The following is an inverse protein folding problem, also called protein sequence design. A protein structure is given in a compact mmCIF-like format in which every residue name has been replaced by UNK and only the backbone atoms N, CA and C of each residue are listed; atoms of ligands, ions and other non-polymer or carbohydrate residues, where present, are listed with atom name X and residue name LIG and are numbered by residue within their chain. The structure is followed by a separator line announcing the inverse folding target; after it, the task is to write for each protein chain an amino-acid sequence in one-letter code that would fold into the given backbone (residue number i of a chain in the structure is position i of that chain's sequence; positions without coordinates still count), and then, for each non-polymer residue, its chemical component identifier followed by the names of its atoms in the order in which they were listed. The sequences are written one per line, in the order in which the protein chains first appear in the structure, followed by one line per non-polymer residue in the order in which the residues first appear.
data_IF_931712184519
#
_entry.id   IF_931712184519
#
_cell.length_a   1.000
_cell.length_b   1.000
_cell.length_c   1.000
_cell.angle_alpha   90.00
_cell.angle_beta   90.00
_cell.angle_gamma   90.00
#
_symmetry.space_group_name_H-M   'P 1'
#
loop_
_entity.id
_entity.type
_entity.pdbx_description
1 polymer ?
#
# COMPACT_ATOMS: atom_id res chain seq x y z
N UNK A 1 -61.37 11.95 9.44
CA UNK A 1 -60.63 11.53 8.90
C UNK A 1 -59.06 12.34 9.12
N UNK A 2 -58.65 11.31 8.28
CA UNK A 2 -57.12 12.05 7.97
C UNK A 2 -56.63 10.71 7.35
N UNK A 3 -57.03 10.93 5.89
CA UNK A 3 -56.01 10.13 5.27
C UNK A 3 -54.78 10.12 5.02
N UNK A 4 -53.76 10.03 5.73
CA UNK A 4 -52.24 9.75 5.06
C UNK A 4 -52.20 9.13 3.69
N UNK A 5 -51.97 9.41 2.92
CA UNK A 5 -51.74 8.53 1.49
C UNK A 5 -50.40 7.98 1.91
N UNK A 6 -49.69 6.78 0.94
CA UNK A 6 -48.99 6.00 0.93
C UNK A 6 -47.94 6.62 0.32
N UNK A 7 -48.15 7.37 -0.22
CA UNK A 7 -47.28 8.96 -1.04
C UNK A 7 -46.83 9.77 -0.16
N UNK A 8 -47.15 10.44 1.24
CA UNK A 8 -46.87 11.05 2.10
C UNK A 8 -45.51 10.23 2.59
N UNK A 9 -45.11 9.15 3.15
CA UNK A 9 -44.08 8.31 3.70
C UNK A 9 -43.35 8.32 2.84
N UNK A 10 -43.15 8.07 1.77
CA UNK A 10 -41.98 8.02 0.59
C UNK A 10 -41.38 9.56 -0.07
N UNK A 11 -42.20 10.70 0.48
CA UNK A 11 -41.64 11.98 0.65
C UNK A 11 -40.71 12.30 1.50
N UNK A 12 -40.32 11.54 2.51
CA UNK A 12 -39.29 11.55 3.77
C UNK A 12 -37.85 10.96 3.34
N UNK A 13 -38.14 10.30 2.23
CA UNK A 13 -37.01 9.32 2.34
C UNK A 13 -35.45 9.98 1.29
N UNK A 14 -36.21 11.23 0.65
CA UNK A 14 -35.57 11.48 -0.24
C UNK A 14 -34.59 12.99 0.22
N UNK A 15 -34.73 13.58 1.66
CA UNK A 15 -34.28 14.47 2.02
C UNK A 15 -32.20 13.95 2.57
N UNK A 16 -31.46 13.84 1.86
CA UNK A 16 -30.24 13.99 1.83
C UNK A 16 -29.35 12.84 1.21
N UNK A 17 -29.18 12.34 0.15
CA UNK A 17 -28.60 11.33 -0.51
C UNK A 17 -27.05 12.87 -0.73
N UNK A 18 -26.63 13.17 0.04
CA UNK A 18 -25.45 13.70 0.11
C UNK A 18 -24.51 13.48 -0.97
N UNK A 19 -24.31 13.13 -2.35
CA UNK A 19 -22.83 12.52 -2.83
C UNK A 19 -21.86 12.85 -2.16
N UNK A 20 -20.85 11.70 -1.81
CA UNK A 20 -19.77 11.69 -1.10
C UNK A 20 -19.02 12.29 -2.08
N UNK A 21 -18.21 13.43 -1.95
CA UNK A 21 -17.03 13.92 -2.55
C UNK A 21 -15.82 13.24 -2.00
N UNK A 22 -14.98 12.72 -2.51
CA UNK A 22 -13.37 12.09 -1.53
C UNK A 22 -12.87 14.13 -2.10
N UNK A 23 -11.63 14.04 -0.55
CA UNK A 23 -11.35 15.44 -0.30
C UNK A 23 -9.89 15.40 -0.12
N UNK A 24 -9.31 15.82 -0.12
CA UNK A 24 -7.70 15.95 0.32
C UNK A 24 -7.95 17.01 1.27
N UNK A 25 -8.07 18.45 1.55
CA UNK A 25 -9.00 18.91 3.14
C UNK A 25 -9.82 18.18 4.06
N UNK A 26 -9.39 17.60 4.81
CA UNK A 26 -10.28 17.00 6.01
C UNK A 26 -9.10 16.95 7.17
N UNK A 27 -9.39 16.74 8.02
CA UNK A 27 -8.60 16.59 9.61
C UNK A 27 -8.03 15.39 9.33
N UNK A 28 -7.06 14.84 9.12
CA UNK A 28 -6.52 13.51 8.89
C UNK A 28 -6.15 13.20 9.84
N UNK A 29 -5.89 11.81 10.20
CA UNK A 29 -4.72 11.19 11.44
C UNK A 29 -3.05 11.54 10.99
N UNK A 30 -2.21 12.02 12.23
CA UNK A 30 -1.12 12.59 11.54
C UNK A 30 -0.28 11.94 10.85
N UNK A 31 -0.39 10.53 10.88
CA UNK A 31 0.88 10.01 9.95
C UNK A 31 -0.02 10.09 8.52
N UNK A 32 -0.93 10.82 8.30
CA UNK A 32 -1.44 10.60 6.38
C UNK A 32 -2.13 12.11 6.15
N UNK A 33 -1.42 13.47 7.15
CA UNK A 33 -1.85 14.94 7.05
C UNK A 33 -1.27 15.10 5.70
N UNK A 34 -0.45 14.58 4.94
CA UNK A 34 0.53 15.00 3.53
C UNK A 34 0.62 13.75 2.76
N UNK A 35 0.45 13.77 1.70
CA UNK A 35 0.33 13.71 0.42
C UNK A 35 2.10 13.06 -0.18
N UNK A 36 2.24 12.18 -0.60
CA UNK A 36 3.80 12.14 -1.27
C UNK A 36 3.13 12.52 -2.61
N UNK A 37 4.25 13.45 -3.29
CA UNK A 37 4.41 13.47 -4.62
C UNK A 37 5.73 13.46 -5.08
N UNK A 38 5.72 13.98 -6.52
CA UNK A 38 7.23 13.27 -6.95
C UNK A 38 7.34 14.55 -8.41
N UNK A 39 8.88 14.67 -8.57
CA UNK A 39 8.98 15.17 -9.85
C UNK A 39 9.91 14.56 -10.36
N UNK A 40 10.37 14.12 -11.86
CA UNK A 40 11.21 13.59 -12.40
C UNK A 40 11.98 14.84 -13.80
N UNK A 41 12.99 15.42 -13.37
CA UNK A 41 14.02 16.14 -14.18
C UNK A 41 14.56 15.43 -15.24
N UNK A 42 15.04 15.06 -16.24
CA UNK A 42 15.43 14.20 -17.06
C UNK A 42 15.87 12.77 -16.56
N UNK A 43 14.88 11.97 -15.75
CA UNK A 43 15.90 10.86 -15.13
C UNK A 43 16.40 11.19 -13.60
N UNK A 44 16.39 11.99 -13.19
CA UNK A 44 16.53 12.62 -11.52
C UNK A 44 15.14 12.73 -10.74
N UNK A 45 15.08 11.92 -9.61
CA UNK A 45 13.52 11.94 -9.12
C UNK A 45 13.57 12.71 -8.19
N UNK A 46 12.58 13.31 -7.22
CA UNK A 46 12.79 13.58 -6.43
C UNK A 46 11.05 13.26 -5.92
N UNK A 47 11.28 12.60 -4.64
CA UNK A 47 9.70 12.26 -4.32
C UNK A 47 9.60 12.84 -3.10
N UNK A 48 8.86 13.81 -2.84
CA UNK A 48 8.98 14.97 -1.68
C UNK A 48 7.60 14.30 -1.06
N UNK A 49 7.36 14.36 0.61
CA UNK A 49 6.99 13.41 1.51
C UNK A 49 7.29 12.23 1.69
N UNK A 50 8.00 11.77 1.73
CA UNK A 50 8.82 10.38 2.35
C UNK A 50 8.43 10.35 3.61
N UNK A 51 7.46 9.02 4.08
CA UNK A 51 6.72 9.13 5.27
C UNK A 51 7.89 8.18 6.30
N UNK A 52 8.01 8.77 7.40
CA UNK A 52 9.18 7.40 8.16
C UNK A 52 9.36 8.03 9.60
N UNK A 53 7.95 7.38 10.00
CA UNK A 53 7.26 7.42 11.45
C UNK A 53 8.38 6.33 12.18
N UNK A 54 8.18 6.89 13.13
CA UNK A 54 8.70 5.97 14.31
C UNK A 54 8.17 5.24 15.41
N UNK A 55 7.81 4.68 16.07
CA UNK A 55 6.50 4.03 16.76
C UNK A 55 6.95 4.07 18.35
N UNK A 56 6.39 3.82 19.01
CA UNK A 56 6.89 3.43 20.45
C UNK A 56 5.49 2.30 20.78
N UNK A 57 4.45 2.44 20.03
CA UNK A 57 3.01 1.20 19.39
C UNK A 57 2.48 1.77 18.51
N UNK A 58 1.54 1.03 18.09
CA UNK A 58 0.81 1.26 16.97
C UNK A 58 -0.12 2.81 17.09
N UNK A 59 -0.35 3.35 18.26
CA UNK A 59 -1.38 4.58 18.27
C UNK A 59 -0.20 5.59 19.09
N UNK A 60 0.74 4.87 19.25
CA UNK A 60 2.27 6.55 19.58
C UNK A 60 3.11 6.45 19.14
N UNK A 61 3.49 7.53 18.05
CA UNK A 61 4.70 7.44 16.94
C UNK A 61 4.59 8.65 17.17
N UNK A 62 6.14 9.09 16.21
CA UNK A 62 6.64 10.51 16.07
C UNK A 62 6.68 10.29 14.32
N UNK A 63 5.49 10.93 13.71
CA UNK A 63 5.51 11.40 12.15
C UNK A 63 6.29 12.11 11.58
N UNK A 64 7.55 11.43 11.03
CA UNK A 64 8.38 12.42 9.95
C UNK A 64 8.48 12.48 8.71
N UNK A 65 8.57 13.26 8.13
CA UNK A 65 8.83 13.25 6.28
C UNK A 65 10.21 14.01 5.69
N UNK A 66 10.74 13.48 5.10
CA UNK A 66 11.61 13.79 4.21
C UNK A 66 11.56 13.63 2.83
N UNK A 67 12.44 14.76 2.14
CA UNK A 67 12.52 14.68 0.33
C UNK A 67 13.83 13.66 0.30
N UNK A 68 13.69 12.68 -1.04
CA UNK A 68 14.59 11.77 -1.72
C UNK A 68 14.33 11.91 -3.01
N UNK A 69 16.07 12.13 -3.18
CA UNK A 69 16.21 12.45 -4.38
C UNK A 69 17.40 11.39 -4.67
N UNK A 70 17.29 10.81 -6.09
CA UNK A 70 18.20 9.75 -6.68
C UNK A 70 18.00 9.54 -8.58
N UNK A 71 18.50 8.68 -8.89
CA UNK A 71 18.34 8.95 -10.34
C UNK A 71 17.62 7.70 -10.93
N UNK A 72 16.73 7.92 -11.44
CA UNK A 72 16.05 6.48 -12.21
C UNK A 72 16.37 5.17 -12.09
N UNK A 73 17.91 5.33 -13.28
CA UNK A 73 18.76 4.22 -12.73
C UNK A 73 18.66 3.54 -11.74
N UNK A 74 19.25 4.70 -10.77
CA UNK A 74 19.69 3.96 -9.73
C UNK A 74 18.44 2.56 -8.82
N UNK A 75 17.31 2.71 -9.68
CA UNK A 75 16.26 1.60 -8.94
C UNK A 75 16.83 0.32 -9.67
N UNK A 76 17.19 -0.64 -9.15
CA UNK A 76 18.09 -1.99 -9.27
C UNK A 76 16.64 -3.04 -9.34
N UNK A 77 15.78 -2.90 -8.41
CA UNK A 77 14.66 -4.11 -8.48
C UNK A 77 13.83 -3.65 -7.70
N UNK A 78 12.52 -4.44 -7.62
CA UNK A 78 11.53 -4.53 -6.95
C UNK A 78 10.87 -5.37 -6.02
N UNK A 79 10.76 -5.55 -4.79
CA UNK A 79 10.11 -6.57 -3.88
C UNK A 79 8.54 -6.33 -3.46
N UNK A 80 7.83 -7.28 -3.88
CA UNK A 80 6.38 -7.66 -3.33
C UNK A 80 6.43 -7.85 -1.47
N UNK A 81 5.67 -6.88 -1.08
CA UNK A 81 5.34 -7.29 0.33
C UNK A 81 4.06 -7.74 0.58
N UNK A 82 3.74 -8.37 1.42
CA UNK A 82 2.60 -8.61 2.19
C UNK A 82 2.54 -9.08 3.86
N UNK A 83 1.37 -8.52 4.18
CA UNK A 83 0.97 -8.66 5.66
C UNK A 83 -0.43 -9.01 5.65
N UNK A 84 -0.98 -10.84 5.85
CA UNK A 84 -2.15 -11.20 6.06
C UNK A 84 -2.62 -10.70 7.19
N UNK A 85 -3.85 -10.19 7.39
CA UNK A 85 -4.66 -9.57 8.52
C UNK A 85 -4.93 -11.44 9.66
N UNK A 86 -4.26 -11.04 10.67
CA UNK A 86 -4.86 -12.28 11.84
C UNK A 86 -5.64 -12.71 12.08
N UNK A 87 -6.67 -12.41 12.36
CA UNK A 87 -8.32 -12.50 12.35
C UNK A 87 -8.91 -13.15 10.99
N UNK A 88 -8.23 -12.41 9.99
CA UNK A 88 -8.91 -12.83 8.48
C UNK A 88 -7.71 -13.01 7.46
N UNK A 89 -6.93 -13.71 7.49
CA UNK A 89 -5.91 -14.18 6.86
C UNK A 89 -5.95 -14.19 4.92
N UNK A 90 -7.26 -14.57 4.52
CA UNK A 90 -7.90 -14.36 3.49
C UNK A 90 -7.18 -12.49 2.79
N UNK A 91 -7.24 -11.56 3.88
CA UNK A 91 -7.25 -10.58 3.92
C UNK A 91 -5.93 -9.78 4.22
N UNK A 92 -5.02 -9.19 3.30
CA UNK A 92 -3.69 -8.93 3.43
C UNK A 92 -3.73 -7.42 2.80
N UNK A 93 -2.65 -7.10 3.65
CA UNK A 93 -1.82 -5.59 3.13
C UNK A 93 -0.68 -5.89 2.16
N UNK A 94 -1.27 -5.37 1.13
CA UNK A 94 -0.10 -5.76 0.04
C UNK A 94 0.93 -4.69 -0.90
N UNK A 95 2.23 -4.37 -0.81
CA UNK A 95 3.23 -3.22 -0.52
C UNK A 95 4.33 -3.74 -1.78
N UNK A 96 5.00 -2.95 -2.31
CA UNK A 96 6.27 -2.79 -2.80
C UNK A 96 7.02 -2.06 -2.30
N UNK A 97 8.46 -2.61 -2.22
CA UNK A 97 9.93 -1.49 -1.85
C UNK A 97 10.49 -1.98 -2.79
N UNK A 98 10.69 -0.55 -3.99
CA UNK A 98 12.14 -0.88 -4.76
C UNK A 98 13.23 0.05 -4.23
N UNK A 99 14.27 -0.97 -4.52
CA UNK A 99 15.40 -1.05 -4.39
C UNK A 99 16.31 -0.43 -5.16
N UNK A 100 16.93 0.78 -4.24
CA UNK A 100 18.16 1.61 -4.87
C UNK A 100 19.80 0.94 -4.95
N UNK A 101 20.25 0.88 -5.95
CA UNK A 101 21.77 0.72 -5.99
C UNK A 101 22.71 0.83 -4.76
N UNK A 102 22.44 2.10 -3.77
CA UNK A 102 23.65 2.55 -2.78
C UNK A 102 22.41 1.48 -1.66
N UNK A 103 21.55 0.68 -1.88
CA UNK A 103 21.23 -0.27 -1.00
C UNK A 103 19.51 0.25 0.04
N UNK A 104 19.92 1.18 0.05
CA UNK A 104 18.07 1.84 0.13
C UNK A 104 17.03 1.49 -0.21
N UNK A 105 15.78 1.40 0.42
CA UNK A 105 14.73 1.01 0.05
C UNK A 105 13.75 2.06 -0.13
N UNK A 106 12.76 2.11 -1.16
CA UNK A 106 11.28 2.79 -1.22
C UNK A 106 9.97 2.71 -1.24
N UNK A 107 9.63 2.22 -0.08
CA UNK A 107 7.95 1.67 0.47
C UNK A 107 6.95 2.62 -0.68
N UNK A 108 6.14 1.71 -1.40
CA UNK A 108 5.04 2.43 -1.96
C UNK A 108 3.75 1.18 -1.17
N UNK A 109 2.84 1.90 -0.64
CA UNK A 109 2.05 1.08 0.41
C UNK A 109 0.45 2.16 -0.02
N UNK A 110 -0.32 1.43 -0.54
CA UNK A 110 -1.87 1.94 -0.71
C UNK A 110 -2.61 2.00 0.47
N UNK A 111 -3.12 3.04 1.33
CA UNK A 111 -3.53 2.83 2.36
C UNK A 111 -5.25 4.01 2.26
N UNK A 112 -6.01 3.47 3.20
CA UNK A 112 -7.09 3.63 3.65
C UNK A 112 -6.66 5.12 4.21
N UNK A 113 -7.25 6.22 4.06
CA UNK A 113 -7.07 7.91 4.40
C UNK A 113 -7.88 7.89 5.26
N UNK A 114 -7.63 7.81 6.38
CA UNK A 114 -8.19 8.33 7.73
C UNK A 114 -8.55 9.74 8.50
N UNK A 115 -9.33 10.05 8.55
CA UNK A 115 -9.82 11.12 9.53
C UNK A 115 -9.30 11.16 11.02
N UNK A 116 -8.87 11.90 11.62
CA UNK A 116 -8.00 11.63 13.12
C UNK A 116 -8.91 11.29 13.92
N UNK A 117 -9.92 11.09 14.27
CA UNK A 117 -11.23 10.77 15.07
C UNK A 117 -11.94 9.30 14.36
N UNK A 118 -11.56 9.07 13.07
CA UNK A 118 -11.68 7.69 12.60
C UNK A 118 -10.80 6.07 12.88
N UNK A 119 -11.89 5.40 13.49
CA UNK A 119 -11.18 3.99 14.01
C UNK A 119 -11.37 3.36 12.64
N UNK A 120 -10.68 2.60 12.49
CA UNK A 120 -10.16 1.51 10.81
C UNK A 120 -11.99 0.70 11.52
N UNK A 121 -12.07 0.57 10.09
CA UNK A 121 -13.15 -0.65 9.63
C UNK A 121 -13.36 -1.14 8.24
N UNK A 122 -13.39 -2.26 7.90
CA UNK A 122 -13.60 -3.15 6.50
C UNK A 122 -14.71 -2.91 6.38
N UNK A 123 -15.85 -2.59 6.67
CA UNK A 123 -17.08 -2.02 5.63
C UNK A 123 -17.18 -0.97 5.81
N UNK A 124 -16.25 0.18 6.19
CA UNK A 124 -16.35 1.47 5.72
C UNK A 124 -15.62 1.50 4.57
N UNK A 125 -14.97 0.46 4.09
CA UNK A 125 -13.82 0.49 3.05
C UNK A 125 -14.73 -0.20 1.84
N UNK A 126 -15.79 -0.96 2.24
CA UNK A 126 -16.77 -1.29 0.92
C UNK A 126 -18.11 -0.14 0.06
N UNK A 127 -17.85 0.61 1.41
CA UNK A 127 -18.97 1.62 1.10
C UNK A 127 -18.37 2.76 0.12
N UNK A 128 -17.18 2.85 0.27
CA UNK A 128 -16.35 4.13 -0.14
C UNK A 128 -16.07 5.26 0.51
N UNK A 129 -16.37 5.17 2.17
CA UNK A 129 -16.00 6.13 3.04
C UNK A 129 -14.71 6.20 3.97
N UNK A 130 -13.81 5.83 2.76
CA UNK A 130 -12.44 6.19 3.09
C UNK A 130 -11.89 6.56 1.48
N UNK A 131 -10.77 7.84 2.06
CA UNK A 131 -10.25 8.35 0.52
C UNK A 131 -9.06 7.20 0.65
N UNK A 132 -8.46 6.70 -0.40
CA UNK A 132 -7.71 6.74 -0.43
C UNK A 132 -5.91 6.91 -1.15
N UNK A 133 -5.18 6.74 -0.51
CA UNK A 133 -4.01 7.64 -0.12
C UNK A 133 -3.36 6.54 -0.93
N UNK A 134 -1.66 6.86 -1.34
CA UNK A 134 -0.18 5.86 -1.38
C UNK A 134 0.34 6.74 -0.58
N UNK A 135 0.95 6.23 0.32
CA UNK A 135 2.28 6.19 1.45
C UNK A 135 3.36 5.78 0.39
N UNK A 136 4.48 6.88 0.50
CA UNK A 136 5.69 6.24 -0.20
C UNK A 136 6.56 6.54 1.33
N UNK A 137 6.88 6.00 1.89
CA UNK A 137 7.67 5.63 3.14
C UNK A 137 9.28 4.81 3.18
N UNK A 138 10.10 5.61 3.95
CA UNK A 138 10.94 4.50 4.90
C UNK A 138 10.72 3.21 4.82
N UNK A 139 10.94 1.90 4.42
CA UNK A 139 10.73 0.15 4.31
C UNK A 139 11.09 0.38 6.09
N UNK A 140 11.99 1.01 7.21
CA UNK A 140 11.48 0.78 8.37
C UNK A 140 10.19 1.32 9.00
N UNK A 141 9.53 2.27 8.50
CA UNK A 141 8.86 2.62 8.68
C UNK A 141 7.29 1.83 8.61
N UNK A 142 7.11 1.20 7.36
CA UNK A 142 6.20 0.74 7.03
C UNK A 142 5.84 -0.55 7.27
N UNK A 143 7.58 -1.42 7.45
CA UNK A 143 7.25 -2.70 7.84
C UNK A 143 7.21 -2.61 9.42
N UNK A 144 8.39 -2.23 10.22
CA UNK A 144 7.74 -2.03 11.84
C UNK A 144 6.75 -2.23 12.12
N UNK A 145 5.66 -1.30 11.39
CA UNK A 145 4.08 -0.99 11.61
C UNK A 145 3.72 -2.28 11.61
N UNK A 146 3.57 -3.07 10.81
CA UNK A 146 2.83 -4.23 10.50
C UNK A 146 3.30 -4.91 11.31
N UNK A 147 4.85 -5.44 11.26
CA UNK A 147 5.82 -6.63 11.69
C UNK A 147 5.88 -6.37 13.68
N UNK A 148 6.14 -5.27 13.82
CA UNK A 148 6.28 -5.27 15.36
C UNK A 148 5.28 -4.74 16.16
N UNK A 149 4.20 -3.44 15.71
CA UNK A 149 3.26 -3.05 16.20
C UNK A 149 2.34 -3.43 16.28
N UNK A 150 1.62 -4.27 14.96
CA UNK A 150 0.48 -4.80 15.06
C UNK A 150 0.81 -6.31 15.18
N UNK A 151 2.02 -6.60 15.15
CA UNK A 151 2.36 -8.09 15.64
C UNK A 151 1.90 -9.17 14.36
N UNK A 152 1.38 -8.44 13.23
CA UNK A 152 1.05 -9.32 11.66
C UNK A 152 2.54 -9.72 11.02
N UNK A 153 1.88 -11.45 10.81
CA UNK A 153 2.82 -11.88 9.91
C UNK A 153 3.57 -10.80 8.83
N UNK A 154 4.76 -10.22 8.24
CA UNK A 154 5.17 -9.92 7.19
C UNK A 154 6.08 -10.98 5.93
N UNK A 155 5.60 -10.78 5.18
CA UNK A 155 6.41 -11.92 3.99
C UNK A 155 7.02 -11.04 2.73
N UNK A 156 8.11 -10.91 2.39
CA UNK A 156 9.05 -10.31 1.48
C UNK A 156 9.61 -11.35 0.85
N UNK A 157 8.91 -11.29 -0.75
CA UNK A 157 9.23 -11.75 -1.81
C UNK A 157 10.38 -10.87 -2.51
N UNK A 158 11.37 -11.60 -2.90
CA UNK A 158 12.10 -11.75 -3.91
C UNK A 158 10.67 -11.49 -6.07
N UNK A 159 10.84 -10.77 -6.08
CA UNK A 159 10.09 -10.56 -7.78
C UNK A 159 11.07 -10.78 -8.56
N UNK A 160 10.82 -11.35 -9.88
CA UNK A 160 11.38 -11.41 -11.53
C UNK A 160 11.70 -10.58 -12.05
N UNK A 161 11.31 -9.53 -11.81
CA UNK A 161 11.27 -7.86 -12.96
C UNK A 161 12.81 -7.42 -12.62
N UNK A 162 12.89 -6.95 -13.86
CA UNK A 162 14.21 -6.61 -14.20
C UNK A 162 14.47 -4.93 -13.48
N UNK A 163 15.40 -4.45 -13.94
CA UNK A 163 15.71 -3.25 -13.19
C UNK A 163 14.98 -1.97 -13.93
N UNK A 164 14.81 -2.14 -15.28
CA UNK A 164 13.88 -1.31 -16.43
C UNK A 164 12.57 -1.45 -16.36
N UNK A 165 11.97 -2.83 -15.52
CA UNK A 165 10.45 -3.07 -15.22
C UNK A 165 9.91 -2.23 -13.70
N UNK A 166 11.49 -2.57 -12.84
CA UNK A 166 11.58 -1.67 -12.05
C UNK A 166 10.91 0.01 -11.85
N UNK A 167 11.70 0.37 -12.67
CA UNK A 167 12.06 1.60 -13.03
C UNK A 167 11.16 2.29 -13.55
N UNK A 168 10.36 1.37 -14.73
CA UNK A 168 9.07 1.73 -15.08
C UNK A 168 7.73 1.82 -14.30
N UNK A 169 7.85 0.56 -13.12
CA UNK A 169 7.00 0.36 -12.15
C UNK A 169 6.76 1.27 -11.31
N UNK A 170 8.22 1.67 -10.78
CA UNK A 170 7.77 3.17 -9.70
C UNK A 170 7.35 4.34 -10.06
N UNK A 171 7.49 4.61 -11.51
CA UNK A 171 7.18 5.46 -12.18
C UNK A 171 5.93 5.29 -12.60
N UNK A 172 5.25 4.38 -12.65
CA UNK A 172 3.42 4.29 -12.80
C UNK A 172 2.64 4.19 -11.39
N UNK A 173 3.58 3.88 -9.99
CA UNK A 173 3.01 4.12 -8.95
C UNK A 173 2.94 5.72 -8.37
N UNK A 174 4.39 6.13 -8.59
CA UNK A 174 4.76 7.65 -8.24
C UNK A 174 3.68 8.69 -9.19
N UNK A 175 3.15 8.44 -10.50
CA UNK A 175 2.30 9.07 -11.36
C UNK A 175 0.97 9.07 -10.53
N UNK A 176 0.27 8.13 -10.32
CA UNK A 176 -0.49 7.70 -9.08
C UNK A 176 -0.91 8.15 -8.25
N UNK A 177 0.31 8.15 -7.35
CA UNK A 177 0.35 9.13 -5.67
C UNK A 177 0.72 10.61 -6.27
N UNK A 178 1.10 11.71 -7.39
CA UNK A 178 0.76 12.69 -8.24
C UNK A 178 -0.46 12.72 -8.48
N UNK A 179 -1.44 12.22 -8.72
CA UNK A 179 -2.81 11.92 -9.35
C UNK A 179 -3.88 12.39 -8.16
N UNK A 180 -3.38 11.70 -7.08
CA UNK A 180 -4.02 11.35 -6.02
C UNK A 180 -4.30 12.78 -4.98
N UNK A 181 -2.86 13.54 -5.07
CA UNK A 181 -2.68 14.43 -4.33
C UNK A 181 -3.34 15.82 -4.85
N UNK A 182 -3.67 15.84 -6.18
CA UNK A 182 -4.56 16.49 -7.10
C UNK A 182 -6.34 15.97 -7.30
N UNK A 183 -6.33 15.52 -7.79
CA UNK A 183 -7.80 14.33 -7.62
C UNK A 183 -7.96 13.15 -6.62
N UNK A 184 -8.20 13.19 -5.46
CA UNK A 184 -8.58 12.04 -4.75
C UNK A 184 -9.41 11.81 -5.48
N UNK A 185 -9.69 10.25 -4.75
CA UNK A 185 -10.67 9.08 -5.04
C UNK A 185 -10.96 8.37 -3.98
N UNK A 186 -11.83 7.47 -3.91
CA UNK A 186 -12.26 6.95 -2.46
C UNK A 186 -11.30 5.42 -2.88
N UNK A 187 -11.25 5.00 -1.60
CA UNK A 187 -11.05 3.66 -1.58
C UNK A 187 -12.24 2.37 -1.31
N UNK A 188 -12.09 1.65 -2.36
CA UNK A 188 -12.73 0.61 -2.60
C UNK A 188 -12.24 -0.56 -1.86
N UNK A 189 -13.02 -1.50 -1.50
CA UNK A 189 -12.18 -2.64 -0.96
C UNK A 189 -12.32 -3.85 -2.04
N UNK A 190 -13.36 -3.67 -3.22
CA UNK A 190 -12.99 -4.29 -4.66
C UNK A 190 -12.51 -3.75 -6.09
N UNK A 191 -12.33 -2.50 -5.99
CA UNK A 191 -12.29 -1.96 -7.01
C UNK A 191 -11.17 -0.94 -7.14
N UNK A 192 -10.31 -0.69 -5.98
CA UNK A 192 -9.40 0.81 -5.28
C UNK A 192 -9.09 0.26 -4.22
N UNK A 193 -8.10 -0.72 -4.37
CA UNK A 193 -7.34 -1.09 -2.80
C UNK A 193 -6.08 -1.24 -3.33
N UNK A 194 -5.34 -1.64 -2.10
CA UNK A 194 -3.76 -1.88 -2.17
C UNK A 194 -3.59 -3.30 -3.66
N UNK A 195 -3.95 -4.41 -2.99
CA UNK A 195 -3.79 -5.10 -4.45
C UNK A 195 -3.80 -5.15 -6.01
N UNK A 196 -5.05 -4.41 -6.06
CA UNK A 196 -5.93 -3.82 -6.82
C UNK A 196 -5.12 -3.18 -7.89
N UNK A 197 -4.43 -1.99 -7.01
CA UNK A 197 -3.68 -0.98 -7.50
C UNK A 197 -2.52 -1.27 -7.98
N UNK A 198 -1.83 -2.66 -7.30
CA UNK A 198 -0.89 -3.36 -7.76
C UNK A 198 -1.04 -3.75 -9.21
N UNK A 199 -1.88 -4.57 -9.39
CA UNK A 199 -2.33 -5.45 -10.43
C UNK A 199 -2.53 -4.73 -11.90
N UNK A 200 -2.96 -3.25 -11.59
CA UNK A 200 -3.21 -2.09 -12.58
C UNK A 200 -2.06 -1.86 -12.82
N UNK A 201 -1.20 -1.43 -11.72
CA UNK A 201 0.39 -1.02 -12.40
C UNK A 201 1.11 -2.07 -13.38
N UNK A 202 1.40 -3.60 -12.53
CA UNK A 202 1.70 -4.55 -13.29
C UNK A 202 0.92 -4.30 -14.77
N UNK A 203 -0.49 -4.61 -14.76
CA UNK A 203 -0.78 -5.16 -16.32
C UNK A 203 -0.58 -3.81 -17.03
N UNK A 204 -0.43 -2.15 -16.62
CA UNK A 204 -0.02 -1.00 -17.51
C UNK A 204 1.23 -1.21 -18.04
N UNK A 205 2.36 -2.14 -17.31
CA UNK A 205 3.60 -2.16 -18.44
C UNK A 205 3.62 -3.84 -19.19
N UNK A 206 2.44 -4.45 -18.41
CA UNK A 206 2.83 -5.81 -18.75
C UNK A 206 1.35 -6.42 -18.97
N UNK A 207 0.30 -5.61 -20.66
CA UNK A 207 -0.83 -6.26 -20.44
C UNK A 207 -1.12 -7.77 -20.32
N UNK A 208 -2.58 -7.94 -19.59
CA UNK A 208 -2.78 -9.10 -19.42
C UNK A 208 -2.26 -10.15 -18.67
N UNK A 209 -0.62 -9.77 -17.65
CA UNK A 209 -0.33 -9.95 -17.14
C UNK A 209 -0.61 -10.95 -15.79
N UNK A 210 -1.74 -9.87 -14.88
CA UNK A 210 -2.32 -10.40 -14.13
C UNK A 210 -4.37 -10.43 -14.50
N UNK A 211 -4.70 -11.85 -14.69
CA UNK A 211 -6.46 -11.85 -14.82
C UNK A 211 -6.56 -11.44 -12.93
N UNK A 212 -7.75 -10.50 -13.23
CA UNK A 212 -8.65 -10.39 -12.26
C UNK A 212 -9.33 -11.67 -11.34
N UNK A 213 -9.05 -12.12 -10.85
CA UNK A 213 -9.73 -13.05 -10.03
C UNK A 213 -10.10 -13.19 -8.67
N UNK A 214 -10.74 -14.45 -7.46
CA UNK A 214 -10.70 -14.29 -6.10
C UNK A 214 -9.74 -13.83 -5.82
N UNK A 215 -8.15 -14.63 -6.13
CA UNK A 215 -6.83 -14.38 -5.53
C UNK A 215 -6.53 -13.10 -5.22
N UNK A 216 -7.29 -11.90 -6.21
CA UNK A 216 -7.16 -10.42 -6.61
C UNK A 216 -8.49 -9.78 -5.31
N UNK A 217 -9.11 -10.30 -5.37
CA UNK A 217 -10.17 -9.88 -4.15
C UNK A 217 -10.23 -10.00 -2.65
N UNK A 218 -9.33 -11.43 -3.24
CA UNK A 218 -8.50 -12.04 -1.60
C UNK A 218 -7.28 -11.85 -0.99
N UNK A 219 -6.30 -10.64 -0.95
CA UNK A 219 -4.62 -10.42 -1.15
C UNK A 219 -4.69 -11.08 -0.33
N UNK A 220 -4.83 -12.15 0.65
CA UNK A 220 -4.18 -12.86 1.21
C UNK A 220 -3.88 -14.58 0.24
N UNK A 221 -4.27 -14.19 -1.14
CA UNK A 221 -3.56 -15.62 -1.80
C UNK A 221 -2.86 -14.52 -2.49
N UNK A 222 -2.82 -13.58 -3.23
CA UNK A 222 -2.04 -12.75 -3.68
C UNK A 222 -0.67 -12.98 -3.92
N UNK A 223 0.16 -13.88 -2.80
CA UNK A 223 1.17 -13.90 -2.95
C UNK A 223 1.78 -15.30 -3.81
N UNK A 224 0.85 -16.43 -3.39
CA UNK A 224 0.53 -17.70 -4.50
C UNK A 224 -0.20 -17.55 -6.06
N UNK A 225 -0.65 -16.61 -5.95
CA UNK A 225 -1.16 -15.86 -7.34
C UNK A 225 0.18 -15.48 -8.33
N UNK A 226 0.57 -14.34 -7.41
CA UNK A 226 2.35 -14.05 -8.33
C UNK A 226 3.22 -15.20 -8.47
N UNK A 227 3.34 -15.94 -7.55
CA UNK A 227 4.51 -17.10 -7.67
C UNK A 227 4.11 -17.86 -8.99
N UNK A 228 2.63 -18.33 -9.10
CA UNK A 228 1.78 -19.58 -9.89
C UNK A 228 2.19 -18.28 -11.82
N UNK A 229 1.90 -16.98 -11.48
CA UNK A 229 2.46 -16.46 -12.82
C UNK A 229 3.98 -16.12 -13.25
N UNK A 230 4.74 -16.96 -12.18
CA UNK A 230 6.16 -16.22 -12.45
C UNK A 230 6.48 -14.98 -12.20
N UNK A 231 5.83 -14.11 -11.20
CA UNK A 231 6.30 -12.84 -10.90
C UNK A 231 7.53 -13.07 -9.50
N UNK A 232 7.51 -14.03 -8.92
CA UNK A 232 8.34 -14.15 -7.91
C UNK A 232 9.07 -15.19 -8.01
N UNK A 233 10.33 -15.34 -7.21
CA UNK A 233 11.44 -16.12 -7.45
C UNK A 233 11.09 -17.80 -7.33
N UNK A 234 10.91 -18.46 -8.46
CA UNK A 234 10.89 -20.12 -8.68
C UNK A 234 12.01 -20.64 -8.76
N UNK A 235 13.21 -20.27 -7.48
CA UNK A 235 14.18 -21.21 -7.38
C UNK A 235 13.57 -22.33 -6.31
N UNK A 236 13.01 -22.59 -5.41
CA UNK A 236 12.01 -23.28 -4.99
C UNK A 236 10.57 -23.26 -4.78
N UNK A 237 9.99 -24.31 -4.54
CA UNK A 237 8.91 -24.92 -4.44
C UNK A 237 7.91 -23.54 -3.89
N UNK A 238 6.71 -22.79 -3.38
CA UNK A 238 6.29 -21.89 -3.34
C UNK A 238 5.88 -21.89 -1.57
N UNK A 239 5.81 -23.32 -1.19
CA UNK A 239 5.58 -23.48 0.63
C UNK A 239 7.11 -23.20 0.83
N UNK A 240 7.96 -23.90 0.57
CA UNK A 240 9.34 -23.24 1.24
C UNK A 240 9.51 -21.56 0.70
N UNK A 241 9.49 -21.36 -0.11
CA UNK A 241 9.81 -19.49 -0.79
C UNK A 241 8.71 -19.18 0.29
N UNK A 242 7.65 -19.17 0.99
CA UNK A 242 6.97 -18.18 1.95
C UNK A 242 7.35 -18.38 3.33
N UNK A 243 7.72 -19.83 3.32
CA UNK A 243 8.59 -20.12 4.83
C UNK A 243 10.31 -19.10 4.92
N UNK A 244 10.78 -18.80 3.69
CA UNK A 244 12.25 -18.12 3.92
C UNK A 244 11.65 -16.67 3.57
N UNK A 245 10.87 -15.87 2.89
CA UNK A 245 9.91 -14.92 3.03
C UNK A 245 9.74 -14.27 4.12
N UNK A 246 9.15 -14.92 5.05
CA UNK A 246 8.42 -14.22 6.26
C UNK A 246 9.69 -13.53 7.31
N UNK A 247 9.69 -12.38 7.51
CA UNK A 247 10.93 -11.38 7.99
C UNK A 247 10.97 -10.91 9.00
N UNK A 248 9.56 -11.43 9.73
CA UNK A 248 9.15 -10.97 11.08
C UNK A 248 10.26 -10.81 12.59
N UNK A 249 11.25 -12.04 12.34
CA UNK A 249 11.84 -12.48 13.25
C UNK A 249 13.14 -11.56 13.03
N UNK A 250 13.77 -10.94 12.10
CA UNK A 250 14.59 -10.00 11.40
C UNK A 250 13.98 -8.40 11.96
N UNK A 251 13.29 -8.57 11.33
CA UNK A 251 12.03 -7.22 11.59
C UNK A 251 12.25 -6.66 13.04
N UNK A 252 12.08 -7.75 14.42
CA UNK A 252 12.27 -7.61 15.54
C UNK A 252 13.53 -7.71 15.66
N UNK A 253 14.31 -8.64 15.94
CA UNK A 253 15.81 -7.97 15.84
C UNK A 253 16.08 -6.66 15.46
N UNK A 254 15.99 -6.38 14.62
CA UNK A 254 16.62 -4.89 13.82
C UNK A 254 16.14 -3.82 14.14
N UNK A 255 15.23 -3.28 14.34
CA UNK A 255 13.63 -2.41 14.68
C UNK A 255 14.94 -1.33 14.48
N UNK A 256 15.55 -0.87 15.24
CA UNK A 256 16.24 0.20 14.99
C UNK A 256 17.70 0.46 14.56
N UNK A 257 18.10 -0.55 13.92
CA UNK A 257 19.30 -0.82 13.35
C UNK A 257 19.36 0.03 11.52
N UNK A 258 19.68 1.05 11.94
CA UNK A 258 20.15 1.84 10.65
C UNK A 258 20.22 0.97 9.52
N UNK A 259 20.76 -0.11 9.66
CA UNK A 259 20.91 -1.10 7.84
C UNK A 259 19.73 -2.01 7.91
N UNK A 260 18.59 -2.12 8.86
CA UNK A 260 17.29 -2.53 8.72
C UNK A 260 16.93 -3.80 7.41
N UNK A 261 17.08 -2.37 6.67
CA UNK A 261 16.44 -3.09 5.09
C UNK A 261 17.44 -4.00 4.59
N UNK A 262 18.72 -4.10 5.02
CA UNK A 262 19.50 -5.14 4.45
C UNK A 262 19.58 -6.24 5.57
N UNK A 263 19.26 -6.27 6.71
CA UNK A 263 19.33 -7.06 7.47
C UNK A 263 18.33 -7.68 7.26
N UNK A 264 17.15 -7.36 7.17
CA UNK A 264 15.83 -8.01 6.93
C UNK A 264 16.38 -9.44 5.47
N UNK A 265 16.89 -8.80 4.60
CA UNK A 265 17.19 -9.71 3.56
C UNK A 265 18.36 -10.64 3.59
N UNK A 266 19.08 -11.00 5.15
CA UNK A 266 20.30 -11.51 5.14
C UNK A 266 19.90 -13.32 5.50
N UNK A 267 18.73 -13.94 4.58
CA UNK A 267 18.68 -15.15 4.65
C UNK A 267 19.19 -15.53 3.71
#
# INVERSE_FOLDING_TARGET
MLRISVWGLLALIFTGCASLTPKNGRNWAPDQTRLPTYEDLAGQITIHNVRNCRYTSSDEYVVQYYDKQFNLSDVQSVDFLIAPFDDTPAVAHTMLSFGLADGDQIVSSVEIRKEADEEYSAWKGFFNQYELMYVIGDERDIINLSSNQYKSDVYLYRTTATPEQSQQLLIDVLQRANKLAVKPEFYNTLTNNCTTNIVRHVNDLAPDRVSYNYKVLLPGYSDEYAYELGLLDQSVPFDELKQRSRINDLAEKYEYDPDFSAKIRRR
#
